data_IF_567389030254
#
_entry.id   IF_567389030254
#
_cell.length_a   1.000
_cell.length_b   1.000
_cell.length_c   1.000
_cell.angle_alpha   90.00
_cell.angle_beta   90.00
_cell.angle_gamma   90.00
#
_symmetry.space_group_name_H-M   'P 1'
#
loop_
_entity.id
_entity.type
_entity.pdbx_description
1 polymer ?
#
# COMPACT_ATOMS: atom_id res chain seq x y z
N UNK A 1 -8.46 -24.06 2.89
CA UNK A 1 -9.91 -23.61 3.74
C UNK A 1 -9.57 -22.63 4.92
N UNK A 2 -9.13 -21.70 4.33
CA UNK A 2 -8.81 -20.46 5.96
C UNK A 2 -10.07 -19.70 6.10
N UNK A 3 -10.40 -20.00 7.25
CA UNK A 3 -11.91 -18.91 8.26
C UNK A 3 -11.26 -18.18 8.55
N UNK A 4 -11.61 -16.89 8.08
CA UNK A 4 -11.08 -15.25 8.68
C UNK A 4 -13.10 -14.72 8.45
N UNK A 5 -13.60 -14.78 9.69
CA UNK A 5 -14.98 -14.17 9.90
C UNK A 5 -16.18 -15.28 9.57
N UNK A 6 -17.47 -14.17 9.12
CA UNK A 6 -18.70 -14.68 8.52
C UNK A 6 -18.45 -14.77 7.14
N UNK A 7 -17.35 -14.58 6.19
CA UNK A 7 -17.53 -14.74 4.87
C UNK A 7 -16.78 -16.10 4.58
N UNK A 8 -16.76 -16.62 3.69
CA UNK A 8 -16.20 -18.08 3.05
C UNK A 8 -15.74 -17.57 1.79
N UNK A 9 -14.42 -17.30 1.86
CA UNK A 9 -13.27 -17.69 0.64
C UNK A 9 -13.24 -18.51 0.10
N UNK A 10 -13.11 -19.27 -0.85
CA UNK A 10 -12.27 -20.65 -1.57
C UNK A 10 -10.60 -20.34 -1.60
N UNK A 11 -10.18 -21.41 -1.32
CA UNK A 11 -8.96 -20.82 -1.34
C UNK A 11 -8.26 -20.58 -3.16
N UNK A 12 -8.98 -20.74 -3.87
CA UNK A 12 -9.13 -20.33 -5.23
C UNK A 12 -9.58 -19.01 -5.67
N UNK A 13 -9.77 -18.57 -4.91
CA UNK A 13 -10.36 -17.35 -5.11
C UNK A 13 -9.74 -16.23 -4.38
N UNK A 14 -8.14 -16.23 -3.90
CA UNK A 14 -7.02 -15.86 -3.33
C UNK A 14 -6.42 -15.81 -3.59
N UNK A 15 -5.92 -14.66 -4.57
CA UNK A 15 -4.97 -13.88 -5.56
C UNK A 15 -3.71 -14.15 -4.25
N UNK A 16 -3.15 -15.06 -4.24
CA UNK A 16 -1.94 -15.37 -3.47
C UNK A 16 -0.65 -14.68 -3.56
N UNK A 17 -0.24 -13.99 -4.86
CA UNK A 17 1.14 -12.58 -5.00
C UNK A 17 0.22 -11.78 -4.48
N UNK A 18 -1.07 -10.85 -4.53
CA UNK A 18 -1.83 -9.76 -4.08
C UNK A 18 -1.37 -9.75 -2.30
N UNK A 19 -1.90 -11.15 -1.61
CA UNK A 19 -1.89 -11.23 -0.57
C UNK A 19 -0.15 -11.05 0.24
N UNK A 20 0.50 -12.18 -0.50
CA UNK A 20 2.04 -11.72 -0.40
C UNK A 20 2.51 -10.18 -0.43
N UNK A 21 1.79 -9.77 -1.49
CA UNK A 21 2.36 -7.89 -1.97
C UNK A 21 1.79 -6.82 -0.29
N UNK A 22 0.18 -7.33 -0.16
CA UNK A 22 0.02 -6.66 1.19
C UNK A 22 0.58 -6.91 2.26
N UNK A 23 1.05 -8.35 2.66
CA UNK A 23 1.97 -8.93 4.05
C UNK A 23 2.99 -8.17 3.58
N UNK A 24 3.97 -8.14 2.65
CA UNK A 24 5.40 -7.89 2.66
C UNK A 24 5.33 -5.88 2.66
N UNK A 25 4.47 -5.47 2.43
CA UNK A 25 4.74 -3.83 2.49
C UNK A 25 3.65 -3.59 3.70
N UNK A 26 2.61 -4.23 4.40
CA UNK A 26 2.92 -4.06 5.92
C UNK A 26 4.24 -4.20 7.11
N UNK A 27 5.23 -5.39 6.26
CA UNK A 27 5.90 -5.89 7.47
C UNK A 27 7.56 -4.76 6.94
N UNK A 28 7.12 -4.28 5.63
CA UNK A 28 8.39 -3.04 5.13
C UNK A 28 7.65 -1.87 4.88
N UNK A 29 6.89 -1.02 6.13
CA UNK A 29 6.18 0.21 5.83
C UNK A 29 7.19 1.22 5.41
N UNK A 30 6.95 2.32 4.22
CA UNK A 30 7.37 2.92 3.35
C UNK A 30 8.70 2.51 2.20
N UNK A 31 8.27 1.22 1.43
CA UNK A 31 9.11 0.20 0.79
C UNK A 31 8.53 1.40 -0.43
N UNK A 32 9.62 1.80 -1.09
CA UNK A 32 9.25 2.70 -2.79
C UNK A 32 10.27 1.90 -3.88
N UNK A 33 9.72 0.91 -4.46
CA UNK A 33 10.76 -0.08 -5.15
C UNK A 33 10.14 -0.65 -6.69
N UNK A 34 10.72 -0.85 -7.68
CA UNK A 34 10.64 -1.52 -8.88
C UNK A 34 9.89 -3.07 -8.39
N UNK A 35 9.17 -3.51 -9.09
CA UNK A 35 8.22 -4.66 -9.68
C UNK A 35 9.40 -5.96 -9.52
N UNK A 36 10.39 -5.25 -9.83
CA UNK A 36 11.71 -6.47 -10.42
C UNK A 36 12.38 -6.40 -8.77
N UNK A 37 12.72 -5.72 -8.11
CA UNK A 37 13.11 -6.04 -6.71
C UNK A 37 12.47 -6.07 -5.77
N UNK A 38 11.25 -5.81 -5.66
CA UNK A 38 10.33 -6.27 -4.83
C UNK A 38 9.98 -7.68 -4.80
N UNK A 39 9.79 -8.52 -6.83
CA UNK A 39 9.56 -9.45 -6.87
C UNK A 39 11.01 -10.34 -6.60
N UNK A 40 12.07 -10.03 -6.46
CA UNK A 40 13.14 -10.90 -6.14
C UNK A 40 13.41 -10.96 -4.48
N UNK A 41 12.55 -10.46 -3.77
CA UNK A 41 12.53 -10.45 -1.94
C UNK A 41 11.18 -11.23 -1.81
N UNK A 42 10.44 -11.45 -3.00
CA UNK A 42 9.59 -12.37 -2.83
C UNK A 42 9.31 -13.92 -3.45
N UNK A 43 10.42 -13.96 -3.97
CA UNK A 43 10.96 -14.80 -4.55
C UNK A 43 10.13 -15.39 -6.27
N UNK A 44 9.69 -14.27 -6.72
CA UNK A 44 8.13 -14.18 -8.10
C UNK A 44 9.08 -13.48 -8.53
N UNK A 45 8.18 -13.73 -10.00
CA UNK A 45 8.40 -13.18 -11.54
C UNK A 45 8.51 -11.63 -11.35
N UNK A 46 9.15 -10.72 -11.94
CA UNK A 46 8.96 -9.41 -12.29
C UNK A 46 7.29 -9.01 -12.76
N UNK A 47 7.12 -9.69 -13.88
CA UNK A 47 5.65 -10.00 -14.78
C UNK A 47 4.43 -10.48 -13.63
N UNK A 48 4.83 -11.22 -13.39
CA UNK A 48 3.74 -11.48 -12.15
C UNK A 48 3.69 -10.62 -10.79
N UNK A 49 4.59 -10.11 -10.40
CA UNK A 49 4.31 -9.29 -9.08
C UNK A 49 4.13 -7.78 -9.85
N UNK A 50 4.14 -7.03 -11.23
CA UNK A 50 4.31 -5.96 -11.71
C UNK A 50 2.56 -5.99 -12.10
N UNK A 51 1.96 -7.08 -12.66
CA UNK A 51 0.76 -7.52 -12.86
C UNK A 51 -0.17 -7.33 -11.49
N UNK A 52 0.23 -7.28 -10.29
CA UNK A 52 0.04 -7.40 -9.12
C UNK A 52 -0.94 -6.23 -8.46
N UNK A 53 0.48 -5.12 -8.81
CA UNK A 53 0.95 -4.36 -8.01
C UNK A 53 0.19 -3.21 -9.09
N UNK A 54 0.06 -3.00 -10.26
CA UNK A 54 -1.13 -2.69 -10.82
C UNK A 54 -2.24 -3.04 -10.97
N UNK A 55 -3.09 -3.87 -10.62
CA UNK A 55 -4.22 -3.77 -9.95
C UNK A 55 -4.36 -3.71 -8.46
N UNK A 56 -3.46 -3.52 -7.99
CA UNK A 56 -3.22 -2.90 -6.66
C UNK A 56 -3.69 -1.73 -6.67
N UNK A 57 -2.80 -0.69 -7.19
CA UNK A 57 -2.95 0.25 -7.93
C UNK A 57 -3.99 0.85 -8.31
N UNK A 58 -4.99 0.20 -9.43
CA UNK A 58 -6.47 0.43 -10.07
C UNK A 58 -6.70 0.59 -8.76
N UNK A 59 -6.84 0.22 -8.11
CA UNK A 59 -7.62 -0.07 -6.95
C UNK A 59 -7.48 0.90 -5.31
N UNK A 60 -6.44 1.53 -5.79
CA UNK A 60 -6.42 2.99 -5.11
C UNK A 60 -5.36 2.11 -3.72
N UNK A 61 -4.66 0.52 -3.40
CA UNK A 61 -3.92 0.06 -2.44
C UNK A 61 -2.12 0.84 -2.95
N UNK A 62 -2.15 0.76 -4.48
CA UNK A 62 -0.56 1.24 -4.28
C UNK A 62 -0.65 2.66 -5.03
N UNK A 63 0.56 3.21 -5.49
CA UNK A 63 0.52 4.29 -6.09
C UNK A 63 1.59 3.91 -6.59
N UNK A 64 1.67 4.22 -8.30
CA UNK A 64 2.51 3.88 -9.40
C UNK A 64 3.27 5.40 -9.85
N UNK A 65 4.58 5.55 -9.82
CA UNK A 65 5.60 6.97 -10.10
C UNK A 65 5.82 6.20 -11.59
N UNK A 66 5.98 7.07 -12.48
CA UNK A 66 6.65 6.91 -13.61
C UNK A 66 7.83 7.34 -13.48
N UNK A 67 9.16 6.83 -13.41
CA UNK A 67 10.33 7.12 -12.69
C UNK A 67 11.21 6.11 -13.62
N UNK A 68 12.40 6.92 -14.31
CA UNK A 68 13.21 6.36 -14.63
C UNK A 68 14.23 5.20 -14.10
N UNK A 69 14.99 4.15 -14.47
CA UNK A 69 14.99 3.78 -15.77
C UNK A 69 13.68 2.62 -15.83
N UNK A 70 12.53 2.55 -14.52
CA UNK A 70 11.87 1.75 -14.52
C UNK A 70 10.51 2.65 -13.46
N UNK A 71 9.39 2.15 -13.42
CA UNK A 71 8.01 2.85 -12.50
C UNK A 71 8.79 2.07 -11.48
N UNK A 72 8.01 3.30 -10.51
CA UNK A 72 8.43 2.63 -9.15
C UNK A 72 7.03 2.40 -8.11
N UNK A 73 6.59 1.82 -7.28
CA UNK A 73 5.61 0.78 -6.65
C UNK A 73 5.84 1.47 -5.33
N UNK A 74 4.92 2.55 -4.50
CA UNK A 74 4.92 2.53 -3.56
C UNK A 74 3.52 1.66 -2.75
N UNK A 75 3.58 1.27 -1.93
CA UNK A 75 2.63 0.82 -0.81
C UNK A 75 1.88 1.90 0.05
N UNK A 76 1.04 2.06 -0.61
CA UNK A 76 0.30 3.22 0.05
C UNK A 76 -1.32 2.77 0.21
N UNK A 77 -1.26 2.01 2.02
CA UNK A 77 -2.39 1.44 2.59
C UNK A 77 -2.76 2.80 2.80
N UNK A 78 -2.34 3.75 3.25
CA UNK A 78 -2.64 5.13 3.71
C UNK A 78 -3.17 5.88 2.20
N UNK A 79 -3.19 5.52 1.05
CA UNK A 79 -3.38 6.32 0.18
C UNK A 79 -4.84 7.07 -0.29
N UNK A 80 -5.55 5.88 0.04
CA UNK A 80 -7.22 6.19 0.15
C UNK A 80 -7.18 7.07 1.20
N UNK A 81 -6.76 6.81 2.63
CA UNK A 81 -6.93 7.65 3.39
C UNK A 81 -6.32 9.01 3.47
N UNK A 82 -5.06 9.07 2.88
CA UNK A 82 -4.49 9.98 3.02
C UNK A 82 -4.98 11.16 1.86
N UNK A 83 -5.58 10.60 0.83
CA UNK A 83 -6.45 11.18 -0.42
C UNK A 83 -7.47 11.90 0.16
N UNK A 84 -7.74 10.72 0.98
CA UNK A 84 -9.54 11.08 1.42
C UNK A 84 -9.60 11.98 2.61
N UNK A 85 -7.97 12.24 2.97
CA UNK A 85 -7.64 13.24 4.37
C UNK A 85 -7.07 15.09 3.49
N UNK A 86 -6.74 14.75 1.90
CA UNK A 86 -6.16 15.78 1.22
C UNK A 86 -7.56 16.38 0.97
N UNK A 87 -8.65 15.74 0.54
CA UNK A 87 -9.91 15.98 -0.49
C UNK A 87 -10.61 16.60 1.23
N UNK A 88 -10.62 16.03 2.39
CA UNK A 88 -11.25 16.58 3.39
C UNK A 88 -11.00 17.79 4.19
N UNK A 89 -9.30 17.75 4.17
CA UNK A 89 -8.57 18.76 4.68
C UNK A 89 -8.86 20.18 4.19
N UNK A 90 -9.09 20.95 3.26
CA UNK A 90 -9.66 22.08 3.03
C UNK A 90 -11.02 22.34 3.28
N UNK A 91 -11.37 21.50 3.99
CA UNK A 91 -13.01 21.84 4.59
C UNK A 91 -13.34 21.90 5.84
N UNK A 92 -11.98 21.41 6.69
CA UNK A 92 -11.90 21.14 8.32
C UNK A 92 -11.33 22.52 8.32
N UNK A 93 -11.82 22.86 9.79
CA UNK A 93 -10.94 24.11 10.64
C UNK A 93 -9.67 23.44 10.98
N UNK A 94 -9.12 24.95 11.01
CA UNK A 94 -7.63 24.81 11.26
C UNK A 94 -6.91 24.20 12.03
N UNK A 95 -7.98 24.78 13.59
CA UNK A 95 -7.07 23.64 14.29
C UNK A 95 -7.46 21.57 14.26
N UNK A 96 -8.76 21.31 13.72
CA UNK A 96 -8.50 19.97 13.43
C UNK A 96 -7.63 19.22 12.31
N UNK A 97 -7.36 20.43 11.41
CA UNK A 97 -6.14 20.01 10.40
C UNK A 97 -5.00 19.80 11.12
N UNK A 98 -4.20 21.24 12.46
CA UNK A 98 -3.41 20.81 12.99
C UNK A 98 -2.94 19.34 13.54
N UNK A 99 -4.72 18.88 14.67
CA UNK A 99 -4.72 17.87 15.32
C UNK A 99 -4.35 16.69 14.48
N UNK A 100 -4.75 16.64 13.17
CA UNK A 100 -4.87 15.96 12.21
C UNK A 100 -3.68 15.27 11.65
N UNK A 101 -2.36 16.25 11.60
CA UNK A 101 -1.21 16.55 11.03
C UNK A 101 -0.34 15.59 12.30
N UNK A 102 -0.67 16.51 13.07
CA UNK A 102 -0.01 15.48 14.58
C UNK A 102 0.22 14.41 15.09
N UNK A 103 -1.10 13.53 14.77
CA UNK A 103 -1.61 11.94 15.42
C UNK A 103 -0.96 11.63 13.44
N UNK A 104 -1.38 11.85 12.90
CA UNK A 104 -0.43 11.00 11.60
C UNK A 104 1.24 11.05 11.34
N UNK A 105 1.85 12.28 12.24
CA UNK A 105 3.05 12.11 12.30
C UNK A 105 3.38 11.74 13.53
N UNK A 106 2.68 11.48 14.89
CA UNK A 106 2.93 10.93 15.94
C UNK A 106 3.13 9.10 15.99
N UNK A 107 2.55 8.45 14.53
CA UNK A 107 2.82 7.21 14.31
C UNK A 107 4.19 7.30 13.69
N UNK A 108 4.92 7.96 13.29
CA UNK A 108 6.33 7.85 13.34
C UNK A 108 7.27 8.20 14.76
N UNK A 109 7.35 6.98 15.13
CA UNK A 109 8.37 6.52 16.25
C UNK A 109 9.49 6.91 15.40
N UNK A 110 10.38 8.34 16.31
CA UNK A 110 11.49 8.21 15.95
C UNK A 110 12.44 7.31 16.24
N UNK A 111 12.95 6.70 15.80
CA UNK A 111 14.54 6.39 15.93
C UNK A 111 15.40 7.41 16.93
N UNK A 112 15.02 6.85 18.29
CA UNK A 112 15.85 7.01 19.12
C UNK A 112 17.02 6.14 19.65
#
# INVERSE_FOLDING_TARGET
MARIGKFIVRDSEIDRVKLELITFFKDNPGTVDSAERIGMRLGRSKEEVEKSLEELTERGICCRLDSRPQPIYMYYATARILRRLAELAPYLDYDVQLELVEKLLARHPGTS
#
